data_IF_445999459963
#
_entry.id   IF_445999459963
#
_cell.length_a   1.000
_cell.length_b   1.000
_cell.length_c   1.000
_cell.angle_alpha   90.00
_cell.angle_beta   90.00
_cell.angle_gamma   90.00
#
_symmetry.space_group_name_H-M   'P 1'
#
loop_
_entity.id
_entity.type
_entity.pdbx_description
1 polymer ?
#
# COMPACT_ATOMS: atom_id res chain seq x y z
N UNK A 1 -21.94 -5.60 -29.25
CA UNK A 1 -22.40 -5.51 -27.96
C UNK A 1 -22.54 -4.74 -26.88
N UNK A 2 -23.26 -4.17 -26.68
CA UNK A 2 -23.32 -3.38 -24.93
C UNK A 2 -22.13 -4.08 -23.87
N UNK A 3 -21.01 -3.30 -23.50
CA UNK A 3 -20.15 -3.80 -22.28
C UNK A 3 -21.19 -4.55 -21.37
N UNK A 4 -21.92 -4.50 -20.86
CA UNK A 4 -22.59 -5.37 -19.94
C UNK A 4 -23.16 -6.94 -20.58
N UNK A 5 -22.79 -6.89 -21.89
CA UNK A 5 -23.70 -8.32 -22.53
C UNK A 5 -22.44 -8.80 -22.42
N UNK A 6 -21.14 -8.82 -23.18
CA UNK A 6 -20.47 -9.15 -22.97
C UNK A 6 -19.35 -9.43 -21.24
N UNK A 7 -19.58 -8.82 -20.17
CA UNK A 7 -19.71 -9.21 -18.74
C UNK A 7 -20.22 -10.23 -18.52
N UNK A 8 -21.63 -10.57 -18.62
CA UNK A 8 -22.91 -11.29 -17.95
C UNK A 8 -22.18 -12.67 -18.80
N UNK A 9 -21.50 -12.75 -19.99
CA UNK A 9 -21.50 -14.26 -20.58
C UNK A 9 -19.91 -14.40 -20.04
N UNK A 10 -18.66 -13.26 -19.64
CA UNK A 10 -17.84 -14.06 -19.15
C UNK A 10 -18.13 -14.75 -17.87
N UNK A 11 -18.66 -14.03 -17.07
CA UNK A 11 -19.03 -14.47 -15.55
C UNK A 11 -19.99 -16.34 -15.93
N UNK A 12 -20.95 -16.11 -16.69
CA UNK A 12 -21.03 -17.60 -17.18
C UNK A 12 -20.75 -18.43 -17.52
N UNK A 13 -19.27 -18.56 -18.87
CA UNK A 13 -18.41 -19.09 -19.02
C UNK A 13 -17.17 -19.69 -17.62
N UNK A 14 -16.98 -18.62 -16.86
CA UNK A 14 -16.10 -18.74 -15.62
C UNK A 14 -16.87 -19.52 -14.53
N UNK A 15 -17.98 -19.62 -14.14
CA UNK A 15 -19.00 -20.23 -13.71
C UNK A 15 -18.87 -22.01 -14.19
N UNK A 16 -19.56 -22.03 -15.54
CA UNK A 16 -19.01 -23.26 -15.95
C UNK A 16 -17.86 -24.01 -16.17
N UNK A 17 -16.45 -23.23 -16.56
CA UNK A 17 -15.30 -23.92 -15.91
C UNK A 17 -15.30 -24.26 -14.89
N UNK A 18 -15.53 -23.60 -13.86
CA UNK A 18 -15.03 -24.08 -12.51
C UNK A 18 -15.94 -25.39 -12.17
N UNK A 19 -17.17 -25.07 -12.63
CA UNK A 19 -18.03 -26.41 -11.97
C UNK A 19 -17.80 -28.10 -12.75
N UNK A 20 -16.97 -27.73 -13.91
CA UNK A 20 -16.70 -28.79 -15.10
C UNK A 20 -15.23 -29.43 -14.17
N UNK A 21 -14.50 -28.51 -13.92
CA UNK A 21 -12.88 -29.03 -13.27
C UNK A 21 -13.60 -29.70 -12.06
N UNK A 22 -14.54 -29.10 -10.88
CA UNK A 22 -14.80 -29.64 -9.67
C UNK A 22 -15.49 -30.96 -10.26
N UNK A 23 -16.53 -31.23 -11.26
CA UNK A 23 -16.49 -32.53 -11.22
C UNK A 23 -15.57 -34.13 -12.22
N UNK A 24 -14.90 -33.20 -12.50
CA UNK A 24 -13.23 -33.65 -13.01
C UNK A 24 -12.13 -33.89 -11.69
N UNK A 25 -12.66 -33.82 -10.18
CA UNK A 25 -11.77 -34.00 -9.33
C UNK A 25 -10.87 -32.46 -8.68
N UNK A 26 -11.44 -31.73 -9.92
CA UNK A 26 -10.02 -30.63 -9.85
C UNK A 26 -10.86 -28.86 -8.78
N UNK A 27 -9.88 -28.92 -7.92
CA UNK A 27 -10.34 -27.57 -7.00
C UNK A 27 -9.86 -26.22 -8.09
N UNK A 28 -10.99 -25.71 -8.65
CA UNK A 28 -10.41 -24.05 -8.91
C UNK A 28 -10.93 -22.90 -9.02
N UNK A 29 -10.70 -21.83 -8.14
CA UNK A 29 -11.51 -20.89 -7.98
C UNK A 29 -11.53 -20.11 -9.38
N UNK A 30 -12.84 -18.91 -9.12
CA UNK A 30 -13.04 -17.87 -10.00
C UNK A 30 -12.36 -17.17 -10.61
N UNK A 31 -10.95 -16.49 -9.87
CA UNK A 31 -10.59 -15.98 -9.90
C UNK A 31 -8.82 -16.87 -11.03
N UNK A 32 -8.85 -17.41 -10.72
CA UNK A 32 -7.87 -18.35 -11.52
C UNK A 32 -8.60 -18.90 -12.86
N UNK A 33 -9.96 -19.22 -12.87
CA UNK A 33 -10.68 -19.57 -14.09
C UNK A 33 -11.09 -18.38 -14.94
N UNK A 34 -10.85 -16.93 -14.44
CA UNK A 34 -10.74 -16.08 -15.14
C UNK A 34 -9.51 -15.41 -15.52
N UNK A 35 -8.64 -15.59 -15.16
CA UNK A 35 -7.18 -15.50 -15.38
C UNK A 35 -6.91 -16.83 -16.81
N UNK A 36 -7.62 -17.53 -16.15
CA UNK A 36 -7.31 -19.03 -17.74
C UNK A 36 -7.98 -18.53 -18.87
N UNK A 37 -9.03 -18.02 -18.79
CA UNK A 37 -10.22 -17.63 -19.64
C UNK A 37 -9.27 -16.42 -20.15
N UNK A 38 -8.90 -15.05 -20.14
CA UNK A 38 -7.91 -14.72 -20.13
C UNK A 38 -6.60 -14.98 -20.89
N UNK A 39 -5.54 -15.82 -20.53
CA UNK A 39 -4.61 -16.21 -20.88
C UNK A 39 -4.80 -17.20 -22.14
N UNK A 40 -6.41 -17.96 -22.12
CA UNK A 40 -6.15 -18.87 -23.45
C UNK A 40 -6.56 -17.72 -24.36
N UNK A 41 -7.19 -16.56 -24.29
CA UNK A 41 -8.21 -15.86 -25.72
C UNK A 41 -7.20 -14.84 -26.12
N UNK A 42 -5.21 -14.35 -24.75
CA UNK A 42 -4.75 -14.02 -25.74
C UNK A 42 -3.54 -14.52 -26.49
N UNK A 43 -3.62 -15.58 -26.02
CA UNK A 43 -3.02 -16.77 -26.62
C UNK A 43 -2.55 -16.27 -28.69
N UNK A 44 -1.96 -15.85 -29.29
CA UNK A 44 -2.30 -15.62 -30.64
C UNK A 44 -2.30 -17.61 -31.14
N UNK A 45 -2.00 -18.70 -30.55
CA UNK A 45 -1.74 -19.90 -31.15
C UNK A 45 -3.44 -20.49 -31.22
N UNK A 46 -4.36 -19.83 -30.12
CA UNK A 46 -5.59 -20.62 -30.16
C UNK A 46 -6.37 -19.15 -31.52
N UNK A 47 -6.00 -18.37 -31.77
CA UNK A 47 -6.64 -17.80 -33.51
C UNK A 47 -7.96 -17.90 -32.45
N UNK A 48 -8.22 -16.76 -31.26
CA UNK A 48 -9.28 -15.70 -30.90
C UNK A 48 -9.05 -14.48 -31.45
N UNK A 49 -10.29 -14.11 -31.92
CA UNK A 49 -9.86 -12.46 -32.37
C UNK A 49 -10.57 -11.30 -31.41
N UNK A 50 -9.70 -10.50 -31.01
CA UNK A 50 -10.44 -10.03 -29.51
C UNK A 50 -11.05 -8.81 -29.87
N UNK A 51 -11.29 -8.89 -31.65
CA UNK A 51 -12.35 -7.25 -31.72
C UNK A 51 -13.48 -7.98 -32.43
N UNK A 52 -13.59 -9.27 -32.50
CA UNK A 52 -14.85 -9.62 -33.04
C UNK A 52 -15.65 -10.27 -31.80
N UNK A 53 -17.00 -10.62 -32.00
CA UNK A 53 -18.01 -11.06 -31.39
C UNK A 53 -18.03 -12.55 -31.37
N UNK A 54 -17.45 -13.08 -29.87
CA UNK A 54 -17.50 -14.70 -30.12
C UNK A 54 -19.08 -15.51 -30.38
N UNK A 55 -18.63 -16.49 -31.35
CA UNK A 55 -19.73 -17.54 -31.57
C UNK A 55 -19.98 -18.19 -30.53
N UNK A 56 -21.18 -19.32 -30.50
CA UNK A 56 -21.42 -20.26 -29.93
C UNK A 56 -20.00 -21.14 -29.77
N UNK A 57 -19.55 -21.86 -31.46
CA UNK A 57 -18.29 -22.57 -31.18
C UNK A 57 -17.14 -22.47 -30.78
N UNK A 58 -16.75 -20.33 -30.43
CA UNK A 58 -15.62 -20.41 -29.97
C UNK A 58 -15.69 -20.07 -28.30
N UNK A 59 -16.89 -20.26 -27.92
CA UNK A 59 -17.35 -20.27 -26.66
C UNK A 59 -17.22 -21.66 -25.97
N UNK A 60 -17.52 -22.75 -26.87
CA UNK A 60 -17.03 -23.82 -26.61
C UNK A 60 -15.81 -24.35 -26.31
N UNK A 61 -15.28 -23.77 -28.00
CA UNK A 61 -13.70 -24.24 -28.03
C UNK A 61 -12.81 -23.27 -26.84
N UNK A 62 -13.56 -22.37 -26.26
CA UNK A 62 -12.58 -21.40 -25.42
C UNK A 62 -12.38 -22.47 -24.21
N UNK A 63 -13.98 -22.89 -23.65
CA UNK A 63 -14.40 -23.61 -22.43
C UNK A 63 -13.55 -24.71 -22.64
N UNK A 64 -13.04 -25.84 -23.45
CA UNK A 64 -12.47 -26.95 -23.88
C UNK A 64 -11.12 -26.77 -23.40
N UNK A 65 -10.38 -25.13 -24.34
CA UNK A 65 -8.61 -25.26 -23.86
C UNK A 65 -8.99 -24.68 -22.46
N UNK A 66 -9.45 -24.16 -21.89
CA UNK A 66 -9.92 -23.80 -20.11
C UNK A 66 -9.25 -24.74 -19.36
N UNK A 67 -10.61 -25.74 -20.08
CA UNK A 67 -10.19 -27.37 -18.92
C UNK A 67 -9.29 -28.22 -19.39
N UNK A 68 -8.79 -28.12 -20.57
CA UNK A 68 -7.89 -28.64 -20.62
C UNK A 68 -6.27 -28.33 -20.02
N UNK A 69 -6.08 -27.24 -20.31
CA UNK A 69 -4.98 -26.51 -19.41
C UNK A 69 -5.09 -26.61 -17.73
N UNK A 70 -6.59 -26.11 -17.16
CA UNK A 70 -6.64 -26.06 -15.55
C UNK A 70 -7.00 -27.58 -15.52
N UNK A 71 -6.32 -29.04 -15.64
CA UNK A 71 -6.77 -30.13 -15.70
C UNK A 71 -5.34 -30.84 -16.43
N UNK A 72 -4.60 -30.07 -16.64
CA UNK A 72 -3.07 -30.87 -17.15
C UNK A 72 -2.63 -31.17 -15.45
N UNK A 73 -1.79 -32.46 -15.37
CA UNK A 73 -1.19 -32.58 -14.72
C UNK A 73 0.23 -32.65 -14.56
N UNK A 74 0.79 -32.12 -14.07
CA UNK A 74 2.49 -31.43 -13.69
C UNK A 74 2.66 -30.69 -14.83
N UNK A 75 1.66 -29.95 -14.73
CA UNK A 75 1.88 -28.25 -15.99
C UNK A 75 2.79 -27.48 -15.47
N UNK A 76 4.38 -27.10 -15.52
CA UNK A 76 4.77 -25.91 -14.90
C UNK A 76 4.05 -24.47 -15.66
N UNK A 77 3.92 -24.55 -16.40
CA UNK A 77 2.86 -23.25 -16.78
C UNK A 77 1.86 -23.35 -15.87
N UNK A 78 0.44 -24.01 -15.40
CA UNK A 78 -0.24 -24.22 -14.35
C UNK A 78 0.34 -23.51 -13.19
N UNK A 79 1.38 -24.09 -13.00
CA UNK A 79 1.82 -24.00 -11.26
C UNK A 79 2.53 -22.23 -11.11
N UNK A 80 2.82 -21.88 -12.54
CA UNK A 80 3.32 -20.76 -12.81
C UNK A 80 2.25 -20.08 -12.24
N UNK A 81 0.48 -19.82 -13.47
CA UNK A 81 0.16 -19.13 -13.42
C UNK A 81 -1.11 -19.33 -12.17
N UNK A 82 -1.08 -20.09 -11.39
CA UNK A 82 -1.37 -20.54 -9.87
C UNK A 82 -0.11 -19.46 -8.89
N UNK A 83 0.61 -19.47 -9.24
CA UNK A 83 1.54 -18.60 -8.11
C UNK A 83 1.37 -17.29 -8.26
N UNK A 84 1.19 -16.61 -9.65
CA UNK A 84 0.89 -15.19 -10.09
C UNK A 84 -0.48 -15.05 -9.56
N UNK A 85 -1.40 -15.79 -9.71
CA UNK A 85 -2.67 -15.22 -9.13
C UNK A 85 -2.98 -15.38 -7.71
N UNK A 86 -2.57 -16.11 -6.93
CA UNK A 86 -1.95 -16.10 -5.59
C UNK A 86 -1.66 -15.08 -5.17
N UNK A 87 -0.30 -14.97 -6.15
CA UNK A 87 0.56 -13.09 -5.59
C UNK A 87 -0.56 -12.00 -5.78
N UNK A 88 -0.86 -12.19 -7.03
CA UNK A 88 -1.89 -10.77 -7.38
C UNK A 88 -3.21 -10.85 -6.07
N UNK A 89 -3.88 -11.76 -5.77
CA UNK A 89 -4.60 -11.92 -4.88
C UNK A 89 -4.33 -11.72 -3.42
N UNK A 90 -3.02 -11.97 -2.86
CA UNK A 90 -2.82 -12.18 -1.28
C UNK A 90 -1.29 -10.75 -1.07
N UNK A 91 -1.05 -10.20 -2.13
CA UNK A 91 0.04 -9.11 -1.83
C UNK A 91 -0.83 -8.12 -2.50
N UNK A 92 -0.75 -6.80 -1.50
CA UNK A 92 -1.62 -6.07 -2.40
C UNK A 92 -0.42 -4.61 -3.33
N UNK A 93 -0.44 -4.24 -4.13
CA UNK A 93 0.31 -3.76 -5.75
C UNK A 93 0.98 -2.82 -4.34
N UNK A 94 2.55 -2.16 -4.69
CA UNK A 94 3.49 -1.63 -4.22
C UNK A 94 2.64 0.35 -3.64
N UNK A 95 1.61 0.41 -4.82
CA UNK A 95 0.84 1.64 -4.69
C UNK A 95 0.11 1.62 -3.34
N UNK A 96 -0.66 0.50 -2.99
CA UNK A 96 -1.68 0.51 -1.93
C UNK A 96 -0.86 0.21 -1.11
N UNK A 97 0.06 -0.54 -0.47
CA UNK A 97 1.04 -0.57 0.38
C UNK A 97 1.56 0.51 0.76
N UNK A 98 2.59 0.86 0.05
CA UNK A 98 2.56 2.65 0.31
C UNK A 98 1.41 3.85 0.77
N UNK A 99 0.36 3.85 0.66
CA UNK A 99 -0.48 4.30 0.92
C UNK A 99 -1.35 3.69 2.13
N UNK A 100 -1.35 2.67 2.52
CA UNK A 100 -1.64 1.90 3.58
C UNK A 100 -0.79 2.44 5.00
N UNK A 101 0.97 2.28 4.27
CA UNK A 101 1.80 2.79 5.33
C UNK A 101 1.49 4.64 5.84
N UNK A 102 1.58 5.26 4.52
CA UNK A 102 0.91 6.72 5.08
C UNK A 102 -0.76 7.28 5.49
N UNK A 103 -1.51 6.56 5.43
CA UNK A 103 -2.73 6.38 6.31
C UNK A 103 -2.54 5.98 7.63
N UNK A 104 -1.51 4.75 7.89
CA UNK A 104 -1.54 4.05 9.13
C UNK A 104 -0.77 5.67 9.74
N UNK A 105 0.25 6.25 9.29
CA UNK A 105 1.05 7.11 9.92
C UNK A 105 0.41 8.57 10.13
N UNK A 106 -0.26 8.45 9.33
CA UNK A 106 -1.44 9.78 9.26
C UNK A 106 -2.50 9.67 10.03
N UNK A 107 -2.35 8.36 10.40
CA UNK A 107 -4.04 7.97 11.58
C UNK A 107 -3.11 8.32 13.33
N UNK A 108 -1.63 8.05 12.95
CA UNK A 108 -1.16 8.39 14.39
C UNK A 108 -1.07 9.66 15.20
N UNK A 109 -1.32 10.89 14.04
CA UNK A 109 -0.36 11.94 14.30
C UNK A 109 -2.06 12.73 14.15
N UNK A 110 -3.40 12.21 13.65
CA UNK A 110 -4.42 13.13 13.53
C UNK A 110 -4.92 13.73 14.82
N UNK A 111 -5.09 12.64 15.99
CA UNK A 111 -5.28 13.07 17.86
C UNK A 111 -4.48 14.41 17.90
N UNK A 112 -3.09 14.24 17.62
CA UNK A 112 -2.27 15.55 18.40
C UNK A 112 -2.63 16.78 17.34
N UNK A 113 -2.95 16.62 16.04
CA UNK A 113 -3.19 17.34 15.07
C UNK A 113 -5.00 17.83 15.47
N UNK A 114 -5.56 16.98 16.07
CA UNK A 114 -6.86 17.74 16.27
C UNK A 114 -6.91 18.46 17.80
N UNK A 115 -5.71 18.04 18.95
CA UNK A 115 -5.86 18.62 19.85
C UNK A 115 -4.94 20.07 20.03
N UNK A 116 -4.43 20.05 19.02
CA UNK A 116 -3.91 21.68 18.28
C UNK A 116 -4.83 22.64 17.63
N UNK A 117 -5.60 22.00 16.60
CA UNK A 117 -6.86 22.99 16.00
C UNK A 117 -7.71 23.10 16.61
N UNK A 118 -8.16 22.18 17.56
CA UNK A 118 -9.46 22.38 18.50
C UNK A 118 -8.83 23.19 19.87
N UNK A 119 -8.02 23.77 20.27
CA UNK A 119 -7.22 24.06 20.97
C UNK A 119 -7.68 25.69 21.48
N UNK A 120 -8.36 26.20 22.26
CA UNK A 120 -8.77 27.31 22.57
C UNK A 120 -8.25 28.02 23.45
N UNK A 121 -7.08 28.28 23.16
CA UNK A 121 -6.36 29.05 24.45
C UNK A 121 -6.73 30.48 24.80
N UNK A 122 -6.87 30.95 25.62
CA UNK A 122 -7.44 31.88 26.32
C UNK A 122 -5.96 32.71 27.16
N UNK A 123 -4.99 32.03 28.11
CA UNK A 123 -4.06 32.87 28.46
C UNK A 123 -2.77 32.61 27.94
N UNK A 124 -1.94 33.30 28.20
CA UNK A 124 -0.84 33.68 27.95
C UNK A 124 -0.01 32.18 28.12
N UNK A 125 -0.02 31.42 29.09
CA UNK A 125 0.81 30.22 29.57
C UNK A 125 -0.43 29.23 28.91
N UNK A 126 -1.39 29.15 28.28
CA UNK A 126 -1.85 27.94 27.52
C UNK A 126 -1.35 28.54 26.26
N UNK A 127 -1.06 29.43 25.80
CA UNK A 127 -0.42 29.92 24.16
C UNK A 127 0.93 29.48 24.04
N UNK A 128 1.84 29.16 25.23
CA UNK A 128 3.27 28.84 25.40
C UNK A 128 3.30 27.27 25.21
N UNK A 129 2.03 26.56 26.02
CA UNK A 129 1.80 25.34 25.60
C UNK A 129 1.23 24.94 24.66
N UNK A 130 0.46 25.73 23.86
CA UNK A 130 -0.01 25.36 22.29
C UNK A 130 1.41 25.50 21.47
N UNK A 131 1.97 26.05 21.69
CA UNK A 131 3.72 26.44 20.96
C UNK A 131 4.16 24.70 21.02
N UNK A 132 4.53 24.79 22.33
CA UNK A 132 5.07 23.28 22.61
C UNK A 132 4.42 22.23 21.91
N UNK A 133 3.20 22.02 21.97
CA UNK A 133 2.41 21.07 20.81
C UNK A 133 3.05 20.87 20.12
N UNK A 134 2.81 22.02 19.25
CA UNK A 134 3.16 22.40 17.98
C UNK A 134 4.55 21.61 17.53
N UNK A 135 5.43 22.11 18.68
CA UNK A 135 6.94 21.25 18.34
C UNK A 135 6.83 20.22 18.60
N UNK A 136 5.99 19.35 19.68
CA UNK A 136 6.07 18.12 19.71
C UNK A 136 5.72 16.91 17.84
N UNK A 137 4.88 18.14 17.51
CA UNK A 137 4.41 17.18 16.47
C UNK A 137 5.26 16.93 15.53
N UNK A 138 6.13 17.63 15.01
CA UNK A 138 7.32 17.60 14.18
C UNK A 138 8.29 15.91 14.33
N UNK A 139 8.55 15.87 15.65
CA UNK A 139 9.61 14.15 15.76
C UNK A 139 8.27 13.40 15.81
N UNK A 140 7.29 13.65 16.04
CA UNK A 140 6.14 12.03 15.88
C UNK A 140 5.84 12.49 14.41
N UNK A 141 5.65 13.64 13.90
CA UNK A 141 5.67 12.88 12.32
C UNK A 141 6.33 12.10 10.87
N UNK A 142 7.96 12.86 11.95
CA UNK A 142 9.02 11.75 11.22
C UNK A 142 9.21 10.92 11.13
N UNK A 143 8.49 9.68 10.67
CA UNK A 143 8.27 8.31 10.11
C UNK A 143 9.57 7.71 12.01
N UNK A 144 8.84 7.98 12.56
CA UNK A 144 9.69 6.68 13.83
C UNK A 144 11.09 6.59 13.55
N UNK A 145 11.41 7.97 13.56
CA UNK A 145 12.85 8.21 13.21
C UNK A 145 13.89 8.06 14.64
N UNK A 146 14.10 6.34 15.48
CA UNK A 146 14.49 6.10 16.37
C UNK A 146 15.68 7.23 16.81
N UNK A 147 15.66 8.16 17.77
CA UNK A 147 16.92 9.09 18.32
C UNK A 147 16.33 10.25 18.93
N UNK A 148 16.99 10.91 19.63
CA UNK A 148 16.91 11.74 20.95
C UNK A 148 17.08 13.03 19.74
N UNK A 149 16.14 13.68 19.57
CA UNK A 149 16.05 14.35 19.07
C UNK A 149 15.67 16.01 20.32
N UNK A 150 17.56 16.48 20.51
CA UNK A 150 17.47 17.62 21.29
C UNK A 150 16.09 18.17 20.77
N UNK A 151 14.79 18.39 21.81
CA UNK A 151 13.98 19.41 21.56
C UNK A 151 14.39 20.69 21.23
N UNK A 152 15.97 21.25 21.71
CA UNK A 152 16.40 22.71 21.45
C UNK A 152 16.21 23.02 19.79
N UNK A 153 16.73 21.67 19.35
CA UNK A 153 17.13 21.90 18.10
C UNK A 153 15.68 21.99 16.83
N UNK A 154 14.67 21.49 17.57
CA UNK A 154 13.67 21.22 17.64
C UNK A 154 12.58 22.88 17.25
N UNK A 155 12.80 23.10 18.25
CA UNK A 155 12.30 24.94 18.86
C UNK A 155 13.23 25.80 17.93
N UNK A 156 14.70 25.28 17.65
CA UNK A 156 15.62 26.57 17.00
C UNK A 156 14.97 26.48 15.29
N UNK A 157 15.01 25.60 14.38
CA UNK A 157 14.60 25.15 13.44
C UNK A 157 13.07 25.46 13.22
N UNK A 158 11.78 25.24 14.35
CA UNK A 158 10.38 25.65 14.13
C UNK A 158 10.12 27.23 14.14
N UNK A 159 11.08 27.73 15.05
CA UNK A 159 10.86 29.54 15.39
C UNK A 159 11.33 29.76 13.80
N UNK A 160 12.34 29.61 13.34
CA UNK A 160 13.06 30.12 12.01
C UNK A 160 11.80 29.96 10.91
N UNK A 161 11.05 29.43 10.82
CA UNK A 161 9.87 29.55 10.05
C UNK A 161 8.27 29.38 10.33
N UNK A 162 8.20 29.50 11.65
CA UNK A 162 6.83 30.09 12.24
C UNK A 162 7.41 30.16 13.99
N UNK A 163 7.68 31.71 13.79
CA UNK A 163 8.55 32.69 14.91
C UNK A 163 6.58 32.41 16.05
N UNK A 164 6.91 32.58 17.11
CA UNK A 164 5.87 32.71 18.00
C UNK A 164 4.84 33.66 18.10
N UNK A 165 5.03 34.41 17.76
CA UNK A 165 4.17 35.78 16.85
C UNK A 165 2.78 35.39 16.13
N UNK A 166 3.07 34.47 15.26
CA UNK A 166 2.46 33.61 14.02
C UNK A 166 1.32 32.76 14.88
N UNK A 167 1.14 32.56 15.87
CA UNK A 167 0.08 31.69 16.57
C UNK A 167 -0.86 32.42 16.66
N UNK A 168 -0.79 33.68 16.42
CA UNK A 168 -2.22 34.57 16.99
C UNK A 168 -2.90 34.21 14.97
N UNK A 169 -1.76 34.45 14.17
CA UNK A 169 -2.63 33.71 12.68
C UNK A 169 -3.13 32.66 12.44
N UNK A 170 -2.38 31.52 13.68
CA UNK A 170 -2.32 30.36 13.21
C UNK A 170 -4.13 30.03 13.75
N UNK A 171 -3.93 30.76 14.87
CA UNK A 171 -5.33 30.49 15.59
C UNK A 171 -6.68 31.06 14.75
N UNK A 172 -6.64 32.26 14.15
CA UNK A 172 -7.83 32.66 13.20
C UNK A 172 -8.34 32.03 12.40
N UNK A 173 -7.33 31.09 11.84
CA UNK A 173 -7.37 30.65 10.44
C UNK A 173 -8.41 29.60 10.50
N UNK A 174 -9.14 29.18 9.40
CA UNK A 174 -9.93 27.94 9.25
C UNK A 174 -9.31 26.08 10.16
N UNK A 175 -9.93 25.90 10.51
CA UNK A 175 -9.26 24.44 10.83
C UNK A 175 -8.88 23.42 9.61
N UNK A 176 -8.90 23.94 8.37
CA UNK A 176 -8.56 22.74 7.32
C UNK A 176 -7.40 23.83 6.86
N UNK A 177 -7.38 25.03 7.30
CA UNK A 177 -5.88 25.84 7.07
C UNK A 177 -5.37 25.57 7.78
N UNK A 178 -5.74 25.52 9.24
CA UNK A 178 -4.28 25.20 10.37
C UNK A 178 -3.79 23.76 10.16
N UNK A 179 -4.81 23.09 9.91
CA UNK A 179 -4.30 21.16 9.97
C UNK A 179 -3.69 21.20 8.60
N UNK A 180 -3.68 22.20 7.33
CA UNK A 180 -3.10 22.41 6.18
C UNK A 180 -1.25 22.97 6.64
N UNK A 181 -1.65 24.18 7.22
CA UNK A 181 -0.45 25.05 8.02
C UNK A 181 0.54 23.56 8.57
N UNK A 182 0.13 23.08 9.55
CA UNK A 182 0.88 21.82 10.22
C UNK A 182 1.42 20.84 9.26
N UNK A 183 0.69 20.54 8.14
CA UNK A 183 1.16 19.24 7.36
C UNK A 183 2.58 20.68 6.83
N UNK A 184 2.70 21.82 5.97
CA UNK A 184 3.76 22.54 5.29
C UNK A 184 4.98 22.80 6.32
N UNK A 185 4.54 22.74 7.81
CA UNK A 185 5.64 23.03 8.64
C UNK A 185 6.31 21.67 8.70
N UNK A 186 5.82 20.77 8.88
CA UNK A 186 6.16 19.34 8.87
C UNK A 186 7.29 18.87 7.80
N UNK A 187 6.81 19.29 6.63
CA UNK A 187 7.34 19.44 5.66
C UNK A 187 8.73 20.11 5.22
N UNK A 188 8.39 21.17 5.62
CA UNK A 188 9.64 22.50 5.67
C UNK A 188 10.47 22.01 6.65
N UNK A 189 10.09 21.49 7.93
CA UNK A 189 10.90 21.46 9.34
C UNK A 189 11.44 20.19 9.03
N UNK A 190 11.15 19.00 8.90
CA UNK A 190 11.96 17.93 7.66
C UNK A 190 13.22 18.45 6.95
N UNK A 191 12.50 19.24 5.96
CA UNK A 191 13.54 19.32 4.74
C UNK A 191 14.95 20.67 5.01
N UNK A 192 14.62 20.89 6.35
CA UNK A 192 15.70 21.93 7.22
C UNK A 192 16.49 21.04 7.20
N UNK A 193 15.78 20.19 8.27
CA UNK A 193 16.90 18.99 9.27
C UNK A 193 17.58 17.94 8.55
N UNK A 194 17.14 17.47 7.40
CA UNK A 194 18.18 16.98 6.04
C UNK A 194 19.01 17.86 5.99
N UNK A 195 18.69 18.76 5.53
CA UNK A 195 19.85 19.83 4.40
C UNK A 195 20.96 20.30 5.52
N UNK A 196 20.33 20.35 7.23
CA UNK A 196 21.41 20.54 8.25
C UNK A 196 22.26 19.46 8.40
N UNK A 197 21.33 18.15 8.72
CA UNK A 197 22.42 16.59 8.47
C UNK A 197 23.03 16.21 7.43
N UNK A 198 22.78 16.45 6.63
CA UNK A 198 24.16 16.58 5.07
C UNK A 198 25.01 17.84 5.16
N UNK A 199 25.08 18.66 5.56
CA UNK A 199 25.93 20.16 5.75
C UNK A 199 26.79 19.72 7.25
N UNK A 200 26.46 18.60 8.06
CA UNK A 200 27.35 19.05 9.71
C UNK A 200 28.32 17.59 9.37
N UNK A 201 28.90 16.93 7.79
CA UNK A 201 29.63 15.19 7.79
C UNK A 201 30.19 16.13 7.28
N UNK A 202 30.90 17.06 6.74
CA UNK A 202 32.15 17.85 5.63
C UNK A 202 31.53 17.62 4.09
N UNK A 203 32.50 17.86 3.02
CA UNK A 203 32.77 17.83 1.61
C UNK A 203 31.95 16.74 0.72
N UNK A 204 31.89 15.75 1.72
CA UNK A 204 31.37 14.85 0.55
C UNK A 204 29.93 14.97 0.42
N UNK A 205 29.81 14.93 -0.89
CA UNK A 205 28.35 15.56 -1.25
C UNK A 205 26.93 13.53 -0.44
N UNK A 206 26.98 13.97 0.60
CA UNK A 206 25.85 13.23 0.85
C UNK A 206 24.36 13.30 0.26
N UNK A 207 24.26 12.01 -0.24
CA UNK A 207 23.35 12.14 -0.33
C UNK A 207 21.68 11.69 0.27
N UNK A 208 20.98 12.23 0.43
CA UNK A 208 19.87 12.57 1.06
C UNK A 208 19.22 11.21 1.26
N UNK A 209 19.13 10.90 0.12
CA UNK A 209 18.50 9.09 0.32
C UNK A 209 19.89 8.51 0.71
N UNK A 210 20.62 8.27 0.65
CA UNK A 210 21.34 7.32 1.70
C UNK A 210 21.40 7.78 3.10
N UNK A 211 20.96 8.88 3.96
CA UNK A 211 20.88 9.35 4.94
C UNK A 211 19.02 8.82 5.21
N UNK A 212 18.10 8.64 4.62
CA UNK A 212 16.74 8.11 4.35
C UNK A 212 16.39 6.99 4.45
N UNK A 213 17.77 6.78 3.49
CA UNK A 213 17.99 4.85 3.41
C UNK A 213 18.34 4.02 5.04
N UNK A 214 19.55 4.79 5.08
CA UNK A 214 20.23 4.22 6.49
C UNK A 214 19.02 4.19 7.34
N UNK A 215 18.08 4.78 7.94
CA UNK A 215 17.57 5.68 8.66
C UNK A 215 15.81 4.49 8.76
N UNK A 216 15.06 4.30 7.87
CA UNK A 216 13.99 3.98 7.26
C UNK A 216 14.35 1.77 7.12
N UNK A 217 15.42 2.01 6.44
CA UNK A 217 16.07 0.35 6.25
C UNK A 217 15.66 -0.45 7.41
N UNK A 218 16.15 -0.47 8.69
CA UNK A 218 15.98 -1.29 9.75
C UNK A 218 14.47 -1.30 9.97
N UNK A 219 13.49 -0.40 10.34
CA UNK A 219 11.91 0.05 10.72
C UNK A 219 11.36 -0.57 9.39
N UNK A 220 11.99 -0.79 8.27
CA UNK A 220 11.08 -1.39 6.84
C UNK A 220 11.64 -2.56 6.98
N UNK A 221 12.90 -3.15 7.51
CA UNK A 221 13.53 -4.60 7.46
C UNK A 221 12.60 -5.27 8.43
N UNK A 222 12.83 -4.62 9.86
CA UNK A 222 12.07 -5.61 10.78
C UNK A 222 10.06 -6.13 10.78
N UNK A 223 9.38 -4.56 9.99
CA UNK A 223 8.19 -4.70 9.47
C UNK A 223 8.07 -5.85 8.63
N UNK A 224 8.89 -6.03 7.84
CA UNK A 224 9.03 -7.20 6.59
C UNK A 224 9.10 -8.53 7.23
N UNK A 225 10.33 -8.31 8.05
CA UNK A 225 10.21 -9.61 8.83
C UNK A 225 8.97 -10.23 9.99
N UNK A 226 8.26 -9.34 10.22
CA UNK A 226 7.09 -9.59 10.87
C UNK A 226 6.10 -9.79 10.08
N UNK A 227 6.02 -9.43 8.94
CA UNK A 227 4.85 -10.01 7.87
C UNK A 227 5.65 -11.59 7.12
N UNK A 228 6.87 -11.29 6.75
CA UNK A 228 6.95 -12.62 6.35
C UNK A 228 6.98 -13.67 7.49
N UNK A 229 6.61 -13.73 8.77
CA UNK A 229 6.56 -14.54 10.16
C UNK A 229 5.44 -14.76 9.74
N UNK A 230 4.33 -14.31 9.73
CA UNK A 230 2.95 -14.11 9.45
C UNK A 230 2.07 -15.06 8.38
N UNK A 231 2.93 -14.37 6.82
CA UNK A 231 2.87 -15.01 5.54
C UNK A 231 3.43 -16.75 5.97
N UNK A 232 4.47 -16.93 6.11
CA UNK A 232 4.80 -18.16 6.75
C UNK A 232 4.08 -19.11 7.52
N UNK A 233 2.86 -18.66 8.39
CA UNK A 233 2.33 -18.95 9.36
C UNK A 233 0.72 -19.61 8.38
N UNK A 234 0.91 -18.86 7.68
CA UNK A 234 -0.63 -19.24 6.53
C UNK A 234 -0.34 -20.19 5.29
N UNK A 235 0.90 -20.32 5.23
CA UNK A 235 0.88 -21.00 3.94
C UNK A 235 1.15 -22.31 4.40
N UNK A 236 1.77 -22.71 6.11
CA UNK A 236 1.56 -24.01 6.08
C UNK A 236 0.37 -24.27 6.10
N UNK A 237 -1.18 -23.32 6.75
CA UNK A 237 -2.11 -23.49 6.86
C UNK A 237 -2.98 -24.01 5.22
N UNK A 238 -2.46 -23.34 3.94
CA UNK A 238 -2.88 -23.54 2.76
C UNK A 238 -2.51 -24.65 2.49
N UNK A 239 -1.53 -25.24 2.79
CA UNK A 239 -0.84 -26.21 2.01
C UNK A 239 -0.62 -27.70 3.06
N UNK A 240 -1.02 -27.43 4.17
CA UNK A 240 -1.54 -28.63 5.12
C UNK A 240 -3.10 -29.24 4.57
N UNK A 241 -3.89 -28.23 4.11
CA UNK A 241 -4.98 -28.34 3.92
C UNK A 241 -4.68 -29.17 2.70
N UNK A 242 -4.37 -29.65 1.54
CA UNK A 242 -3.95 -30.79 0.71
C UNK A 242 -3.60 -32.36 1.21
N UNK A 243 -2.73 -31.99 2.45
CA UNK A 243 -1.68 -33.14 2.68
C UNK A 243 -2.84 -34.06 3.66
N UNK A 244 -4.28 -33.66 4.29
CA UNK A 244 -4.99 -34.60 5.10
C UNK A 244 -6.16 -34.91 4.33
N UNK A 245 -6.06 -35.09 2.86
CA UNK A 245 -7.14 -35.74 2.00
C UNK A 245 -6.79 -37.00 1.07
N UNK A 246 -5.48 -37.93 1.97
CA UNK A 246 -4.74 -38.93 1.11
C UNK A 246 -5.11 -40.48 2.75
#
# INVERSE_FOLDING_TARGET
MSQAGAETLLKTVIGHIVHECRLRGHAVSETLAAFMVSAVVLDPRNGFNVDRTLTKDDVQKLEELCLDKLTEKCSPSLDTIKMQVCFDMNYTTKCEFLEDIHQSEESKLSPLCREITDNRVKSRKELDGLYQKITHLYPAALLCLTFDFSSSFAIAVLQSVFPQAELGNFRVALKRDQEQQLKELTMIVTGIRLFNKANKRGEEEVDIHELILQEALPVTSKSIANELCVTQTLEVHCCAGEANKL
#
